data_IF_535422529762
#
_entry.id   IF_535422529762
#
_cell.length_a   1.000
_cell.length_b   1.000
_cell.length_c   1.000
_cell.angle_alpha   90.00
_cell.angle_beta   90.00
_cell.angle_gamma   90.00
#
_symmetry.space_group_name_H-M   'P 1'
#
loop_
_entity.id
_entity.type
_entity.pdbx_description
1 polymer ?
#
# COMPACT_ATOMS: atom_id res chain seq x y z
N UNK A 1 -15.86 16.53 5.49
CA UNK A 1 -15.43 14.94 5.27
C UNK A 1 -14.18 14.73 5.40
N UNK A 2 -13.62 14.13 6.23
CA UNK A 2 -11.80 13.60 6.21
C UNK A 2 -11.78 12.29 5.54
N UNK A 3 -10.85 12.32 4.57
CA UNK A 3 -10.36 11.64 3.77
C UNK A 3 -8.97 10.97 4.06
N UNK A 4 -8.61 9.54 4.43
CA UNK A 4 -7.35 9.27 4.21
C UNK A 4 -6.76 8.37 3.18
N UNK A 5 -6.32 9.13 1.97
CA UNK A 5 -5.78 8.64 1.23
C UNK A 5 -4.80 7.69 0.74
N UNK A 6 -4.67 6.27 0.94
CA UNK A 6 -3.73 5.46 1.35
C UNK A 6 -3.23 4.89 -0.46
N UNK A 7 -1.69 4.44 -0.20
CA UNK A 7 -0.77 4.24 -1.59
C UNK A 7 0.08 3.59 -0.79
N UNK A 8 0.93 2.50 -0.89
CA UNK A 8 1.68 1.22 -0.73
C UNK A 8 3.07 2.25 -0.25
N UNK A 9 3.57 3.45 -1.39
CA UNK A 9 4.40 4.32 -0.96
C UNK A 9 3.74 5.90 -1.10
N UNK A 10 4.46 6.91 -0.55
CA UNK A 10 3.72 8.52 -0.57
C UNK A 10 4.57 9.39 -1.11
N UNK A 11 4.40 10.22 -2.21
CA UNK A 11 5.30 11.11 -2.12
C UNK A 11 6.14 12.07 -0.67
N UNK A 12 7.30 12.34 -0.87
CA UNK A 12 8.45 12.42 -2.06
C UNK A 12 9.37 11.49 -2.69
N UNK A 13 8.54 10.26 -2.33
CA UNK A 13 9.43 8.68 -2.64
C UNK A 13 8.57 8.36 -3.58
N UNK A 14 9.81 7.46 -4.90
CA UNK A 14 8.44 7.96 -6.48
C UNK A 14 9.09 6.63 -6.52
N UNK A 15 8.25 5.49 -7.08
CA UNK A 15 8.14 4.52 -7.85
C UNK A 15 8.05 4.49 -9.12
N UNK A 16 7.07 4.85 -9.65
CA UNK A 16 6.25 5.23 -10.75
C UNK A 16 4.78 6.18 -10.05
N UNK A 17 3.91 5.89 -11.26
CA UNK A 17 2.53 7.08 -11.44
C UNK A 17 2.12 6.84 -10.41
N UNK A 18 1.88 5.98 -9.67
CA UNK A 18 1.14 5.55 -8.40
C UNK A 18 0.90 6.61 -7.44
N UNK A 19 2.26 6.60 -6.24
CA UNK A 19 2.88 7.97 -6.08
C UNK A 19 2.50 9.32 -6.21
N UNK A 20 2.90 9.58 -7.10
CA UNK A 20 2.33 11.14 -8.04
C UNK A 20 0.89 11.11 -7.91
N UNK A 21 0.27 10.25 -8.44
CA UNK A 21 -1.09 10.54 -8.70
C UNK A 21 -2.00 10.68 -7.27
N UNK A 22 -1.53 9.18 -6.71
CA UNK A 22 -2.12 9.55 -5.34
C UNK A 22 -1.83 10.64 -4.23
N UNK A 23 -0.50 11.42 -4.87
CA UNK A 23 -0.20 12.68 -4.09
C UNK A 23 -1.25 14.10 -4.61
N UNK A 24 -1.17 14.16 -5.95
CA UNK A 24 -2.03 14.82 -6.78
C UNK A 24 -3.86 14.76 -6.73
N UNK A 25 -3.98 13.51 -6.15
CA UNK A 25 -5.39 13.40 -5.33
C UNK A 25 -5.85 13.85 -4.34
N UNK A 26 -4.72 13.71 -3.33
CA UNK A 26 -4.59 14.20 -1.96
C UNK A 26 -4.49 15.81 -1.92
N UNK A 27 -4.10 16.45 -2.88
CA UNK A 27 -3.59 17.75 -2.69
C UNK A 27 -5.16 18.17 -3.13
N UNK A 28 -5.74 18.00 -4.42
CA UNK A 28 -6.65 18.45 -5.48
C UNK A 28 -7.89 18.19 -4.36
N UNK A 29 -8.08 17.20 -3.12
CA UNK A 29 -8.95 16.96 -2.19
C UNK A 29 -9.07 17.95 -1.25
N UNK A 30 -7.62 18.38 -0.86
CA UNK A 30 -7.76 19.50 0.25
C UNK A 30 -7.96 20.79 -0.30
N UNK A 31 -7.47 21.22 -1.99
CA UNK A 31 -7.74 22.40 -2.50
C UNK A 31 -9.56 22.81 -2.68
N UNK A 32 -10.12 21.03 -2.54
CA UNK A 32 -11.85 21.48 -2.64
C UNK A 32 -12.25 21.65 -1.30
N UNK A 33 -11.72 21.44 -0.07
CA UNK A 33 -12.05 21.90 1.40
C UNK A 33 -12.08 20.69 2.23
N UNK A 34 -12.15 19.88 1.61
CA UNK A 34 -11.60 18.10 2.43
C UNK A 34 -10.79 18.13 3.39
N UNK A 35 -10.60 17.61 4.24
CA UNK A 35 -9.96 17.59 5.23
C UNK A 35 -8.93 15.74 4.59
N UNK A 36 -7.84 15.88 4.53
CA UNK A 36 -7.29 14.91 3.98
C UNK A 36 -5.65 14.64 4.47
N UNK A 37 -5.77 12.98 5.47
CA UNK A 37 -4.44 12.54 5.64
C UNK A 37 -4.11 11.66 4.46
N UNK A 38 -2.70 10.57 4.71
CA UNK A 38 -2.33 10.38 4.27
C UNK A 38 -1.91 9.16 5.16
N UNK A 39 -2.00 7.82 3.92
CA UNK A 39 -0.98 6.42 4.99
C UNK A 39 -0.77 5.48 3.98
N UNK A 40 0.80 5.16 4.02
CA UNK A 40 1.56 4.30 3.62
C UNK A 40 2.70 3.99 3.63
N UNK A 41 3.05 2.92 3.65
CA UNK A 41 4.78 2.25 3.97
C UNK A 41 5.71 3.02 3.59
N UNK A 42 6.89 3.59 4.14
CA UNK A 42 8.19 3.93 3.72
C UNK A 42 8.34 3.20 2.53
N UNK A 43 8.50 2.03 2.07
CA UNK A 43 8.80 1.36 1.20
C UNK A 43 10.27 0.63 1.55
N UNK A 44 10.59 0.67 2.98
CA UNK A 44 11.86 0.21 3.38
C UNK A 44 11.97 -0.42 4.25
N UNK A 45 12.65 -1.10 4.87
CA UNK A 45 12.70 -2.39 5.53
C UNK A 45 13.71 -1.71 7.29
N UNK A 46 14.44 -0.68 6.88
CA UNK A 46 14.85 -0.20 7.91
C UNK A 46 14.39 1.42 7.87
N UNK A 47 12.80 1.43 8.22
CA UNK A 47 12.29 2.30 8.63
C UNK A 47 11.33 2.47 9.39
N UNK A 48 10.41 3.23 10.49
CA UNK A 48 10.49 3.26 11.37
C UNK A 48 9.42 2.14 12.01
N UNK A 49 9.85 1.68 13.23
CA UNK A 49 8.89 1.04 14.04
C UNK A 49 7.23 1.00 13.74
N UNK A 50 7.19 2.19 14.53
CA UNK A 50 6.01 2.51 14.76
C UNK A 50 5.20 3.50 13.35
N UNK A 51 3.99 3.96 13.39
CA UNK A 51 3.98 5.25 12.82
C UNK A 51 4.23 6.70 12.95
N UNK A 52 5.24 6.98 11.91
CA UNK A 52 5.73 8.17 11.95
C UNK A 52 4.42 9.26 11.04
N UNK A 53 5.24 10.50 11.26
CA UNK A 53 3.99 11.45 10.65
C UNK A 53 5.13 12.70 10.16
N UNK A 54 4.57 12.87 9.16
CA UNK A 54 4.96 14.18 8.70
C UNK A 54 3.71 14.94 8.00
N UNK A 55 4.36 16.64 7.76
CA UNK A 55 3.43 17.15 6.47
C UNK A 55 2.44 16.93 5.38
N UNK A 56 1.43 16.91 5.17
CA UNK A 56 1.14 16.54 3.53
C UNK A 56 1.03 17.87 2.49
N UNK A 57 2.53 18.23 2.40
CA UNK A 57 2.61 19.67 1.87
C UNK A 57 2.20 20.90 2.87
N UNK A 58 1.27 21.60 1.93
CA UNK A 58 0.60 22.43 2.50
C UNK A 58 -0.52 22.80 2.79
N UNK A 59 -1.42 21.17 2.83
CA UNK A 59 -2.49 21.35 3.11
C UNK A 59 -3.19 20.67 4.15
N UNK A 60 -2.37 20.83 5.12
CA UNK A 60 -2.15 20.83 6.83
C UNK A 60 -2.89 19.84 7.11
N UNK A 61 -2.71 18.90 6.28
CA UNK A 61 -3.08 17.15 6.65
C UNK A 61 -1.46 16.54 6.38
N UNK A 62 -1.37 15.20 7.68
CA UNK A 62 -0.29 14.45 7.36
C UNK A 62 -0.14 13.14 6.74
N UNK A 63 0.98 12.73 6.27
CA UNK A 63 0.86 11.48 5.79
C UNK A 63 1.68 10.65 7.09
N UNK A 64 0.91 9.64 7.54
CA UNK A 64 0.98 8.29 8.66
C UNK A 64 1.95 7.54 7.65
N UNK A 65 3.15 7.09 8.25
CA UNK A 65 4.27 6.07 7.86
C UNK A 65 4.89 5.62 8.48
N UNK A 66 5.27 3.82 8.14
CA UNK A 66 6.04 2.82 8.91
C UNK A 66 6.79 1.74 7.62
N UNK A 67 7.62 1.03 8.40
CA UNK A 67 8.04 0.33 7.48
C UNK A 67 7.35 -0.84 6.61
N UNK A 68 7.83 -0.94 5.40
CA UNK A 68 7.00 -1.79 4.81
C UNK A 68 6.49 -3.36 5.27
N UNK A 69 5.60 -3.97 4.84
CA UNK A 69 5.52 -5.59 5.26
C UNK A 69 6.77 -6.32 4.72
N UNK A 70 6.83 -7.12 4.75
CA UNK A 70 7.67 -8.37 3.72
C UNK A 70 9.25 -8.29 4.57
N UNK A 71 10.26 -8.54 3.23
CA UNK A 71 11.48 -9.12 3.23
C UNK A 71 12.53 -8.31 2.15
N UNK A 72 11.87 -7.47 1.49
CA UNK A 72 12.60 -6.86 0.94
C UNK A 72 12.47 -5.25 0.79
N UNK A 73 13.12 -4.50 0.20
CA UNK A 73 12.62 -3.15 0.09
C UNK A 73 12.14 -2.89 -1.40
N UNK A 74 10.57 -2.34 -0.99
CA UNK A 74 9.87 -1.71 -2.21
C UNK A 74 10.50 -0.70 -2.66
N UNK A 75 11.00 0.58 -1.60
CA UNK A 75 11.37 1.77 -2.67
C UNK A 75 12.95 1.64 -2.14
N UNK A 76 13.96 2.11 -3.11
CA UNK A 76 15.25 2.58 -2.39
C UNK A 76 16.20 3.26 -3.31
N UNK A 77 16.62 4.15 -2.36
CA UNK A 77 17.74 5.31 -3.28
C UNK A 77 18.69 4.89 -4.08
N UNK A 78 18.78 5.74 -5.27
CA UNK A 78 19.83 5.35 -6.37
C UNK A 78 19.77 4.08 -7.05
N UNK A 79 18.40 3.36 -6.93
CA UNK A 79 17.45 2.03 -8.14
C UNK A 79 17.45 1.02 -7.33
N UNK A 80 16.82 -0.18 -8.38
CA UNK A 80 15.97 -1.34 -7.98
C UNK A 80 17.06 -2.03 -7.00
N UNK A 81 17.15 -2.82 -5.87
CA UNK A 81 17.31 -3.95 -5.24
C UNK A 81 17.78 -5.16 -6.08
N UNK A 82 18.80 -5.86 -5.85
CA UNK A 82 19.10 -6.81 -6.33
C UNK A 82 17.76 -7.60 -6.18
N UNK A 83 17.30 -8.57 -7.29
CA UNK A 83 16.33 -9.46 -7.30
C UNK A 83 16.77 -10.41 -6.39
N UNK A 84 15.34 -10.81 -4.73
CA UNK A 84 16.06 -11.81 -3.85
C UNK A 84 16.08 -13.10 -4.73
N UNK A 85 16.86 -13.88 -4.03
CA UNK A 85 16.49 -15.50 -4.61
C UNK A 85 15.15 -15.91 -4.07
N UNK A 86 14.91 -17.35 -4.89
CA UNK A 86 13.59 -17.92 -5.67
C UNK A 86 13.02 -18.12 -3.97
N UNK A 87 13.45 -18.36 -2.86
CA UNK A 87 13.03 -18.77 -1.48
C UNK A 87 12.62 -17.85 -0.62
N UNK A 88 13.24 -16.36 -0.78
CA UNK A 88 12.97 -15.24 -0.23
C UNK A 88 11.71 -14.38 -0.85
N UNK A 89 11.47 -14.78 -2.47
CA UNK A 89 10.12 -14.33 -3.16
C UNK A 89 8.93 -14.99 -3.11
N UNK A 90 9.30 -16.19 -2.58
CA UNK A 90 8.30 -16.75 -2.33
C UNK A 90 7.50 -16.63 -1.28
N UNK A 91 8.40 -16.45 0.00
CA UNK A 91 8.59 -15.87 1.17
C UNK A 91 7.70 -14.58 1.60
N UNK A 92 8.17 -13.99 0.93
CA UNK A 92 7.51 -12.12 0.25
C UNK A 92 6.02 -12.18 -0.20
N UNK A 93 5.95 -12.94 -0.88
CA UNK A 93 4.66 -13.17 -1.37
C UNK A 93 3.62 -13.98 -0.61
N UNK A 94 3.50 -14.47 0.41
CA UNK A 94 3.01 -15.53 1.42
C UNK A 94 2.62 -14.21 1.96
N UNK A 95 4.17 -13.68 2.91
CA UNK A 95 3.76 -12.16 3.43
C UNK A 95 3.06 -10.91 3.03
N UNK A 96 2.73 -10.92 2.02
CA UNK A 96 2.11 -9.99 1.65
C UNK A 96 0.39 -10.30 1.41
N UNK A 97 -0.10 -11.27 1.89
CA UNK A 97 -0.96 -11.90 2.35
C UNK A 97 -1.68 -11.50 3.52
N UNK A 98 -1.38 -11.31 4.30
CA UNK A 98 -1.44 -10.44 5.58
C UNK A 98 -0.28 -10.30 6.49
N UNK A 99 -0.13 -9.07 6.67
CA UNK A 99 0.19 -8.44 8.17
C UNK A 99 0.01 -8.22 9.28
N UNK A 100 -0.06 -8.84 10.56
CA UNK A 100 -0.56 -8.26 11.85
C UNK A 100 -0.23 -7.32 12.00
N UNK A 101 1.23 -6.88 12.04
CA UNK A 101 1.55 -5.27 12.18
C UNK A 101 1.23 -4.29 11.52
N UNK A 102 0.72 -4.72 10.11
CA UNK A 102 0.16 -3.79 9.33
C UNK A 102 -1.52 -3.12 9.40
N UNK A 103 -1.87 -4.41 10.53
CA UNK A 103 -3.20 -4.80 10.67
C UNK A 103 -3.16 -3.90 12.23
N UNK A 104 -2.27 -3.84 13.01
CA UNK A 104 -2.15 -2.73 13.83
C UNK A 104 -1.62 -1.61 13.89
N UNK A 105 -1.05 -1.65 12.97
CA UNK A 105 -0.42 0.20 12.27
C UNK A 105 -1.84 0.93 11.64
N UNK A 106 -2.47 0.10 10.56
CA UNK A 106 -3.86 0.70 9.80
C UNK A 106 -4.73 0.91 10.77
N UNK A 107 -5.13 -0.04 11.84
CA UNK A 107 -6.16 0.25 12.98
C UNK A 107 -5.46 1.48 13.97
N UNK A 108 -4.40 1.47 14.05
CA UNK A 108 -4.03 3.05 14.99
C UNK A 108 -3.95 4.08 14.17
N UNK A 109 -4.14 3.81 13.15
CA UNK A 109 -4.01 5.27 11.68
C UNK A 109 -5.13 5.66 11.44
N UNK A 110 -6.48 4.96 11.43
CA UNK A 110 -7.89 4.62 11.35
C UNK A 110 -8.40 5.84 12.87
N UNK A 111 -7.78 5.21 14.25
CA UNK A 111 -8.25 5.96 15.11
C UNK A 111 -8.07 7.18 14.84
N UNK A 112 -6.50 7.25 15.21
CA UNK A 112 -5.53 8.94 14.72
C UNK A 112 -6.62 9.42 14.28
N UNK A 113 -7.19 9.14 12.86
CA UNK A 113 -7.43 9.55 11.68
C UNK A 113 -8.99 10.27 11.72
N UNK A 114 -9.52 8.92 12.18
CA UNK A 114 -11.01 9.37 12.20
C UNK A 114 -11.73 9.69 10.53
N UNK A 115 -11.18 9.23 9.63
CA UNK A 115 -11.70 9.35 8.12
C UNK A 115 -13.39 8.91 8.42
N UNK A 116 -13.99 9.86 7.36
CA UNK A 116 -15.09 9.44 6.65
C UNK A 116 -15.25 8.48 5.30
N UNK A 117 -13.81 8.19 4.91
CA UNK A 117 -13.48 7.76 3.83
C UNK A 117 -12.28 7.77 3.44
N UNK A 118 -11.62 5.88 3.55
CA UNK A 118 -10.56 5.06 3.38
C UNK A 118 -10.46 5.37 1.49
N UNK A 119 -9.76 5.86 1.14
CA UNK A 119 -9.57 5.79 -0.41
C UNK A 119 -7.98 4.80 -1.00
N UNK A 120 -8.04 3.58 -0.77
CA UNK A 120 -7.08 2.91 -1.17
C UNK A 120 -6.61 2.93 -2.65
N UNK A 121 -4.92 2.93 -2.78
CA UNK A 121 -4.29 2.68 -4.23
C UNK A 121 -3.98 1.55 -4.53
N UNK A 122 -2.49 1.50 -4.41
CA UNK A 122 -1.68 0.55 -4.11
C UNK A 122 -1.46 -0.19 -2.63
N UNK A 123 -1.55 -1.36 -2.42
CA UNK A 123 -1.66 -1.87 -0.86
C UNK A 123 -0.69 -2.75 -1.05
N UNK A 124 0.53 -3.16 -1.84
CA UNK A 124 1.73 -3.72 -2.03
C UNK A 124 2.50 -3.22 -0.43
N UNK A 125 2.97 -4.08 0.19
CA UNK A 125 3.82 -3.55 1.56
C UNK A 125 3.15 -3.70 2.62
N UNK A 126 1.78 -3.23 2.22
CA UNK A 126 0.89 -2.86 3.55
C UNK A 126 -0.44 -4.31 3.36
N UNK A 127 -0.22 -4.61 2.85
CA UNK A 127 -1.54 -6.33 2.51
C UNK A 127 -2.50 -5.29 2.50
N UNK A 128 -3.45 -6.77 2.43
CA UNK A 128 -5.38 -5.69 2.19
C UNK A 128 -5.28 -5.73 3.64
N UNK A 129 -4.77 -6.07 4.81
CA UNK A 129 -5.71 -6.04 6.09
C UNK A 129 -5.89 -4.31 6.33
N UNK A 130 -5.22 -3.19 5.23
CA UNK A 130 -5.80 -1.97 5.57
C UNK A 130 -7.47 -1.95 5.34
N UNK A 131 -8.06 -2.78 4.80
CA UNK A 131 -9.45 -2.93 4.13
C UNK A 131 -10.26 -3.58 5.88
N UNK A 132 -9.28 -4.59 6.01
CA UNK A 132 -9.94 -4.93 7.21
C UNK A 132 -10.13 -4.18 8.51
N UNK A 133 -9.07 -3.36 8.79
CA UNK A 133 -9.14 -2.33 9.79
C UNK A 133 -9.98 -1.28 9.51
N UNK A 134 -10.32 -1.11 8.48
CA UNK A 134 -11.86 0.00 8.13
C UNK A 134 -13.12 -0.87 8.32
N UNK A 135 -13.46 -2.15 7.57
CA UNK A 135 -14.45 -2.78 7.88
C UNK A 135 -14.55 -2.96 9.53
N UNK A 136 -13.92 -2.95 10.31
CA UNK A 136 -13.90 -3.34 12.09
C UNK A 136 -14.02 -1.68 12.62
N UNK A 137 -13.99 -0.67 12.35
CA UNK A 137 -14.57 0.63 12.25
C UNK A 137 -15.92 1.00 11.66
N UNK A 138 -16.48 -0.05 10.78
CA UNK A 138 -17.42 0.63 9.29
C UNK A 138 -16.82 1.59 8.84
N UNK A 139 -15.58 1.88 8.55
CA UNK A 139 -15.30 3.15 7.56
C UNK A 139 -15.37 2.38 5.82
N UNK A 140 -16.42 3.66 5.50
CA UNK A 140 -16.18 2.70 3.52
C UNK A 140 -15.11 3.12 2.83
N UNK A 141 -14.77 2.08 2.08
CA UNK A 141 -13.30 2.04 1.51
C UNK A 141 -14.00 2.33 -0.02
N UNK A 142 -13.18 3.33 -0.58
CA UNK A 142 -13.13 3.14 -2.29
C UNK A 142 -11.71 2.91 -2.73
N UNK A 143 -12.02 1.89 -3.51
CA UNK A 143 -10.21 1.57 -4.42
C UNK A 143 -10.34 2.09 -5.66
N UNK A 144 -9.13 2.19 -6.08
CA UNK A 144 -8.46 2.67 -7.39
C UNK A 144 -7.55 1.60 -7.92
N UNK A 145 -8.41 0.75 -8.64
CA UNK A 145 -6.97 -0.20 -9.02
C UNK A 145 -6.04 0.46 -9.92
N UNK A 146 -4.60 0.32 -9.52
CA UNK A 146 -3.67 0.80 -10.10
C UNK A 146 -2.50 -0.03 -10.52
N UNK A 147 -2.46 -1.48 -10.03
CA UNK A 147 -1.79 -2.81 -10.44
C UNK A 147 -2.46 -3.72 -10.21
N UNK A 148 -2.26 -5.36 -10.29
CA UNK A 148 -2.43 -6.42 -10.49
C UNK A 148 -2.23 -6.87 -9.17
N UNK A 149 -1.45 -6.23 -7.66
CA UNK A 149 -1.38 -6.94 -6.50
C UNK A 149 -2.29 -8.21 -6.15
N UNK A 150 -3.49 -7.65 -5.65
CA UNK A 150 -4.08 -8.55 -5.43
C UNK A 150 -4.44 -10.03 -6.00
N UNK A 151 -4.55 -9.59 -7.39
CA UNK A 151 -4.48 -11.13 -8.69
C UNK A 151 -3.34 -11.91 -8.90
N UNK A 152 -2.01 -10.86 -8.75
CA UNK A 152 -0.51 -11.47 -9.47
C UNK A 152 0.05 -11.00 -8.00
N UNK A 153 1.47 -12.14 -7.70
CA UNK A 153 2.07 -11.02 -6.62
C UNK A 153 3.14 -10.93 -7.72
N UNK A 154 3.16 -10.41 -8.51
CA UNK A 154 4.19 -10.00 -9.86
C UNK A 154 3.60 -8.55 -9.90
N UNK A 155 2.46 -8.09 -9.35
CA UNK A 155 2.12 -6.74 -9.65
C UNK A 155 1.31 -6.77 -11.21
N UNK A 156 1.97 -7.37 -12.03
CA UNK A 156 2.40 -7.42 -13.39
C UNK A 156 1.03 -7.99 -14.74
N UNK A 157 0.26 -9.30 -14.00
CA UNK A 157 -0.10 -10.32 -14.72
C UNK A 157 1.06 -10.49 -16.21
N UNK A 158 2.31 -10.33 -16.10
CA UNK A 158 3.19 -11.18 -16.57
C UNK A 158 3.70 -11.47 -16.57
N UNK A 159 4.40 -12.83 -16.99
CA UNK A 159 5.65 -14.45 -17.00
C UNK A 159 6.90 -13.43 -17.08
N UNK A 160 7.65 -14.40 -16.38
CA UNK A 160 9.30 -13.80 -16.89
C UNK A 160 9.42 -13.54 -18.03
N UNK A 161 9.17 -13.72 -19.42
CA UNK A 161 9.43 -13.59 -20.28
C UNK A 161 8.40 -12.60 -21.14
N UNK A 162 7.40 -11.77 -20.10
CA UNK A 162 7.00 -11.18 -20.62
C UNK A 162 5.61 -11.15 -21.38
N UNK A 163 5.19 -12.41 -21.65
CA UNK A 163 4.29 -12.91 -22.30
C UNK A 163 2.90 -12.31 -21.16
N UNK A 164 1.77 -12.61 -21.74
CA UNK A 164 0.29 -12.12 -20.77
C UNK A 164 0.17 -13.50 -20.55
N UNK A 165 -0.16 -13.52 -19.05
CA UNK A 165 -0.33 -14.25 -18.14
C UNK A 165 -1.79 -14.95 -17.45
N UNK A 166 -2.72 -15.24 -19.11
CA UNK A 166 -3.65 -15.60 -18.88
C UNK A 166 -4.22 -17.23 -18.22
N UNK A 167 -3.70 -17.74 -18.32
CA UNK A 167 -3.89 -19.34 -17.25
C UNK A 167 -3.02 -18.68 -16.07
N UNK A 168 -3.34 -18.30 -14.96
CA UNK A 168 -2.92 -18.49 -13.85
C UNK A 168 -2.07 -19.15 -13.15
N UNK A 169 -1.21 -19.86 -12.64
CA UNK A 169 -0.39 -21.11 -12.17
C UNK A 169 -1.08 -20.72 -10.66
N UNK A 170 -1.36 -21.92 -10.29
CA UNK A 170 -1.29 -22.97 -8.53
C UNK A 170 -1.22 -21.83 -8.00
N UNK A 171 0.03 -21.31 -7.33
CA UNK A 171 0.63 -20.55 -6.35
C UNK A 171 -0.37 -19.35 -6.05
N UNK A 172 -0.05 -18.90 -7.69
CA UNK A 172 -0.87 -17.33 -7.77
C UNK A 172 -2.08 -17.14 -7.49
N UNK A 173 -2.71 -18.36 -8.22
CA UNK A 173 -4.41 -18.55 -7.63
C UNK A 173 -4.74 -18.70 -6.61
N UNK A 174 -3.98 -19.68 -5.81
CA UNK A 174 -4.30 -19.79 -4.22
C UNK A 174 -3.60 -18.25 -3.04
N UNK A 175 -2.30 -17.64 -3.22
CA UNK A 175 -2.60 -16.46 -3.07
C UNK A 175 -2.95 -15.22 -3.41
N UNK A 176 -3.66 -15.04 -4.76
CA UNK A 176 -4.82 -13.68 -4.78
C UNK A 176 -6.83 -14.63 -4.07
N UNK A 177 -6.54 -15.60 -3.71
CA UNK A 177 -7.93 -15.86 -3.25
C UNK A 177 -7.85 -15.42 -1.55
N UNK A 178 -6.65 -16.01 -0.92
CA UNK A 178 -5.81 -15.58 0.11
C UNK A 178 -5.94 -14.13 0.64
N UNK A 179 -5.80 -13.03 -0.23
CA UNK A 179 -5.24 -11.74 -0.07
C UNK A 179 -6.93 -11.02 -0.71
N UNK A 180 -7.98 -12.29 -0.52
CA UNK A 180 -9.26 -11.50 -1.21
C UNK A 180 -10.59 -12.03 -0.14
N UNK A 181 -10.32 -12.83 0.64
CA UNK A 181 -10.50 -13.17 1.74
C UNK A 181 -10.74 -12.48 3.09
#
# INVERSE_FOLDING_TARGET
>A
MKILVQNSIFFPNVIGGAEISSHLLALQLAQRGWQVDALATSGRRDGPAGLSTRPLGDTGGQVFEATSAGFYDLYRDGGPAPAPGILIRGLHHFAAVHSPRWLKLAREALDRTRPDLLHTNTIVGMTPVVWQAARERNIPVVHTLRDYHLLCPRTTLLRSNGAECENKPLPCAVLARLKLA
#
